data_IF_028529459284
#
_entry.id   IF_028529459284
#
_cell.length_a   1.000
_cell.length_b   1.000
_cell.length_c   1.000
_cell.angle_alpha   90.00
_cell.angle_beta   90.00
_cell.angle_gamma   90.00
#
_symmetry.space_group_name_H-M   'P 1'
#
loop_
_entity.id
_entity.type
_entity.pdbx_description
1 polymer ?
#
# COMPACT_ATOMS: atom_id res chain seq x y z
N UNK A 1 -22.82 -12.96 0.61
CA UNK A 1 -23.52 -13.41 2.00
C UNK A 1 -23.36 -13.11 2.94
N UNK A 2 -22.14 -12.52 3.63
CA UNK A 2 -21.31 -11.14 4.99
C UNK A 2 -22.77 -10.16 4.62
N UNK A 3 -22.07 -9.51 3.59
CA UNK A 3 -22.83 -8.26 3.57
C UNK A 3 -24.66 -8.01 3.31
N UNK A 4 -25.21 -9.28 2.79
CA UNK A 4 -26.38 -9.64 2.87
C UNK A 4 -27.02 -9.60 4.18
N UNK A 5 -26.45 -9.96 4.84
CA UNK A 5 -27.17 -9.88 6.91
C UNK A 5 -27.10 -8.53 7.33
N UNK A 6 -26.26 -7.70 6.91
CA UNK A 6 -26.46 -6.08 7.47
C UNK A 6 -27.73 -5.63 6.34
N UNK A 7 -28.17 -4.96 7.51
CA UNK A 7 -29.32 -3.57 6.47
C UNK A 7 -29.03 -3.15 5.53
N UNK A 8 -28.25 -3.20 5.02
CA UNK A 8 -28.00 -2.64 3.74
C UNK A 8 -28.58 -2.93 2.40
N UNK A 9 -29.63 -1.99 1.99
CA UNK A 9 -30.18 -1.61 0.41
C UNK A 9 -29.72 -3.08 -0.58
N UNK A 10 -30.04 -3.51 -0.83
CA UNK A 10 -30.04 -4.51 -2.08
C UNK A 10 -29.21 -3.88 -3.27
N UNK A 11 -29.48 -2.73 -3.46
CA UNK A 11 -28.34 -2.05 -4.42
C UNK A 11 -27.08 -1.71 -3.98
N UNK A 12 -26.91 -1.31 -3.20
CA UNK A 12 -25.92 -1.27 -2.16
C UNK A 12 -25.41 -2.33 -2.16
N UNK A 13 -25.55 -3.34 -1.53
CA UNK A 13 -24.88 -4.70 -1.49
C UNK A 13 -24.41 -5.33 -2.97
N UNK A 14 -25.46 -4.58 -3.92
CA UNK A 14 -24.81 -5.34 -5.51
C UNK A 14 -23.92 -4.33 -6.33
N UNK A 15 -24.03 -3.13 -5.81
CA UNK A 15 -22.59 -2.06 -6.47
C UNK A 15 -21.37 -2.39 -5.41
N UNK A 16 -21.12 -2.78 -4.28
CA UNK A 16 -19.93 -3.70 -3.57
C UNK A 16 -19.89 -4.58 -4.17
N UNK A 17 -20.61 -5.49 -4.23
CA UNK A 17 -20.16 -6.82 -5.11
C UNK A 17 -19.67 -6.92 -6.49
N UNK A 18 -20.39 -6.09 -7.14
CA UNK A 18 -19.95 -6.21 -8.41
C UNK A 18 -18.67 -5.54 -9.00
N UNK A 19 -17.94 -4.17 -8.10
CA UNK A 19 -16.78 -3.95 -8.09
C UNK A 19 -15.88 -5.04 -7.58
N UNK A 20 -16.21 -5.78 -6.96
CA UNK A 20 -15.43 -6.42 -6.14
C UNK A 20 -15.19 -7.83 -6.80
N UNK A 21 -16.14 -8.18 -7.45
CA UNK A 21 -16.28 -9.30 -8.40
C UNK A 21 -15.82 -8.88 -9.90
N UNK A 22 -15.51 -7.48 -10.23
CA UNK A 22 -14.67 -6.94 -11.54
C UNK A 22 -12.95 -6.73 -10.70
N UNK A 23 -12.68 -6.47 -10.09
CA UNK A 23 -11.58 -6.20 -9.61
C UNK A 23 -10.96 -7.53 -9.78
N UNK A 24 -11.63 -8.19 -8.54
CA UNK A 24 -11.02 -10.35 -8.52
C UNK A 24 -11.11 -10.93 -9.94
N UNK A 25 -11.91 -10.79 -10.98
CA UNK A 25 -12.08 -11.19 -12.33
C UNK A 25 -10.67 -10.26 -12.91
N UNK A 26 -10.23 -9.26 -13.19
CA UNK A 26 -9.42 -8.13 -13.80
C UNK A 26 -8.22 -9.09 -13.08
N UNK A 27 -7.85 -8.62 -11.85
CA UNK A 27 -6.54 -9.39 -11.11
C UNK A 27 -6.23 -11.25 -11.69
N UNK A 28 -7.11 -11.86 -11.54
CA UNK A 28 -7.81 -13.34 -11.65
C UNK A 28 -7.17 -13.61 -12.93
N UNK A 29 -8.20 -12.92 -13.72
CA UNK A 29 -7.63 -13.46 -15.40
C UNK A 29 -6.19 -13.00 -15.85
N UNK A 30 -5.33 -11.88 -15.06
CA UNK A 30 -3.28 -12.02 -15.37
C UNK A 30 -2.91 -12.76 -14.10
N UNK A 31 -3.77 -13.64 -13.63
CA UNK A 31 -2.90 -14.75 -12.20
C UNK A 31 -1.82 -14.95 -12.65
N UNK A 32 -1.46 -15.97 -14.21
CA UNK A 32 -0.57 -16.56 -14.62
C UNK A 32 0.19 -15.93 -15.38
N UNK A 33 0.41 -14.87 -15.74
CA UNK A 33 1.25 -13.21 -15.47
C UNK A 33 2.32 -13.54 -14.42
N UNK A 34 3.26 -14.42 -13.86
CA UNK A 34 3.56 -14.49 -12.63
C UNK A 34 4.38 -12.76 -12.56
N UNK A 35 4.72 -12.02 -13.40
CA UNK A 35 6.11 -10.85 -13.25
C UNK A 35 5.21 -10.07 -12.80
N UNK A 36 3.53 -9.36 -13.72
CA UNK A 36 2.43 -8.64 -13.52
C UNK A 36 1.87 -8.71 -12.26
N UNK A 37 1.48 -10.20 -11.99
CA UNK A 37 0.80 -10.50 -10.86
C UNK A 37 1.71 -10.14 -9.32
N UNK A 38 2.90 -10.30 -9.75
CA UNK A 38 4.16 -10.40 -8.49
C UNK A 38 4.20 -8.53 -8.05
N UNK A 39 4.20 -7.90 -9.23
CA UNK A 39 4.50 -6.50 -9.06
C UNK A 39 2.95 -5.96 -8.68
N UNK A 40 2.26 -6.53 -9.23
CA UNK A 40 0.84 -5.82 -8.62
C UNK A 40 0.64 -6.12 -7.45
N UNK A 41 0.47 -6.83 -6.83
CA UNK A 41 0.50 -7.28 -5.28
C UNK A 41 1.05 -7.11 -4.21
N UNK A 42 2.25 -6.19 -4.47
CA UNK A 42 3.42 -5.68 -3.79
C UNK A 42 2.67 -4.97 -2.46
N UNK A 43 1.54 -3.95 -2.87
CA UNK A 43 1.07 -2.97 -2.29
C UNK A 43 0.35 -3.45 -1.10
N UNK A 44 -0.30 -4.60 -1.64
CA UNK A 44 -0.97 -5.30 -0.42
C UNK A 44 -0.25 -5.99 0.68
N UNK A 45 1.28 -6.29 0.23
CA UNK A 45 2.08 -7.35 0.70
C UNK A 45 1.72 -6.71 2.77
N UNK A 46 2.11 -5.66 2.99
CA UNK A 46 2.33 -5.27 4.09
C UNK A 46 1.11 -5.52 5.18
N UNK A 47 -0.37 -4.92 4.75
CA UNK A 47 -1.07 -5.68 4.93
C UNK A 47 -2.03 -6.85 5.06
N UNK A 48 -1.56 -7.79 4.19
CA UNK A 48 -2.28 -8.94 3.92
C UNK A 48 -1.48 -10.10 4.83
N UNK A 49 -0.10 -9.33 5.50
CA UNK A 49 1.39 -10.59 6.05
C UNK A 49 0.16 -10.61 7.28
N UNK A 50 -0.34 -9.60 8.10
CA UNK A 50 -0.90 -9.55 9.39
C UNK A 50 -2.43 -9.84 9.68
N UNK A 51 -2.96 -10.36 8.31
CA UNK A 51 -4.46 -10.94 8.66
C UNK A 51 -4.02 -12.43 8.87
N UNK A 52 -5.55 -12.95 9.30
CA UNK A 52 -5.55 -14.29 9.61
C UNK A 52 -6.87 -14.58 9.22
N UNK A 53 -6.53 -16.12 8.21
CA UNK A 53 -5.39 -16.87 8.32
C UNK A 53 -4.52 -16.50 7.23
N UNK A 54 -3.15 -16.43 7.74
CA UNK A 54 -1.58 -16.06 6.91
C UNK A 54 -2.18 -17.21 5.84
N UNK A 55 -2.36 -16.45 4.38
CA UNK A 55 -2.08 -17.17 3.32
C UNK A 55 -1.22 -16.31 2.05
N UNK A 56 -0.03 -16.73 1.63
CA UNK A 56 0.73 -16.20 0.55
C UNK A 56 0.65 -15.41 -0.15
N UNK A 57 -0.74 -16.26 -1.08
CA UNK A 57 -1.07 -15.61 -2.79
C UNK A 57 -2.72 -14.75 -2.13
N UNK A 58 -3.56 -15.85 -1.75
CA UNK A 58 -4.75 -15.08 -0.89
C UNK A 58 -4.87 -14.53 0.17
N UNK A 59 -3.76 -14.23 0.87
CA UNK A 59 -4.08 -12.54 1.45
C UNK A 59 -3.79 -11.69 0.62
N UNK A 60 -2.86 -11.00 -0.16
CA UNK A 60 -2.56 -9.97 -0.89
C UNK A 60 -3.77 -10.11 -1.90
N UNK A 61 -4.30 -10.97 -2.71
CA UNK A 61 -5.22 -10.74 -3.73
C UNK A 61 -6.24 -10.34 -3.17
N UNK A 62 -6.88 -10.58 -1.75
CA UNK A 62 -7.87 -10.23 -0.98
C UNK A 62 -8.31 -8.56 -0.41
N UNK A 63 -6.44 -8.72 -0.10
CA UNK A 63 -6.22 -7.17 0.05
C UNK A 63 -6.80 -6.55 -0.79
N UNK A 64 -6.46 -6.56 -1.91
CA UNK A 64 -6.35 -5.76 -3.22
C UNK A 64 -7.31 -5.20 -3.40
N UNK A 65 -8.10 -6.86 -4.20
CA UNK A 65 -9.01 -7.29 -4.96
C UNK A 65 -10.66 -6.36 -4.07
N UNK A 66 -10.46 -6.68 -2.44
CA UNK A 66 -11.76 -6.58 -2.04
C UNK A 66 -11.64 -5.94 -1.02
N UNK A 67 -10.22 -5.87 -0.28
CA UNK A 67 -10.14 -4.78 1.11
C UNK A 67 -10.29 -3.01 0.20
N UNK A 68 -9.49 -2.91 -0.65
CA UNK A 68 -8.94 -1.93 -1.20
C UNK A 68 -9.96 -1.16 -2.28
N UNK A 69 -11.35 -1.98 -2.20
CA UNK A 69 -12.48 -1.83 -2.83
C UNK A 69 -13.13 -0.35 -2.85
N UNK A 70 -13.16 0.63 -3.23
CA UNK A 70 -13.52 1.83 -3.04
C UNK A 70 -14.80 2.09 -2.42
N UNK A 71 -15.98 1.36 -2.85
CA UNK A 71 -17.56 1.16 -2.20
C UNK A 71 -16.97 0.35 -0.93
N UNK A 72 -16.80 -1.01 -0.64
CA UNK A 72 -16.09 -1.57 0.41
C UNK A 72 -15.18 -0.40 1.40
N UNK A 73 -14.76 0.50 0.90
CA UNK A 73 -13.70 1.71 2.47
C UNK A 73 -15.28 2.57 2.38
N UNK A 74 -15.68 3.24 1.47
CA UNK A 74 -17.07 4.56 1.30
C UNK A 74 -18.15 3.89 2.65
N UNK A 75 -18.30 2.23 2.92
CA UNK A 75 -19.35 1.62 3.35
C UNK A 75 -18.63 1.74 5.04
N UNK A 76 -16.81 1.70 4.82
CA UNK A 76 -16.85 1.15 6.55
C UNK A 76 -16.13 3.11 6.99
N UNK A 77 -15.85 3.55 6.42
CA UNK A 77 -15.09 5.30 6.21
C UNK A 77 -16.36 5.74 6.27
N UNK A 78 -16.62 6.69 5.39
CA UNK A 78 -17.51 7.57 5.03
C UNK A 78 -19.05 7.66 5.66
N UNK A 79 -19.59 6.29 4.97
CA UNK A 79 -20.76 5.95 5.62
C UNK A 79 -21.18 5.74 7.17
N UNK A 80 -19.71 4.94 7.80
CA UNK A 80 -20.06 4.40 8.71
C UNK A 80 -20.98 3.34 8.92
N UNK A 81 -21.36 2.23 8.16
CA UNK A 81 -21.84 1.43 7.55
C UNK A 81 -21.31 0.06 8.54
N UNK A 82 -19.91 -0.27 8.09
CA UNK A 82 -19.57 -1.70 8.48
C UNK A 82 -18.05 -1.18 9.39
N UNK A 83 -18.28 -1.80 10.83
CA UNK A 83 -16.85 -1.66 11.42
C UNK A 83 -15.93 -2.23 11.48
N UNK A 84 -14.85 -2.11 11.92
CA UNK A 84 -13.23 -2.55 12.10
C UNK A 84 -13.51 -4.05 12.17
N UNK A 85 -14.62 -4.85 13.00
CA UNK A 85 -15.04 -5.93 13.25
C UNK A 85 -15.70 -6.77 12.03
N UNK A 86 -16.24 -6.09 11.40
CA UNK A 86 -17.17 -6.47 9.89
C UNK A 86 -16.16 -6.38 8.92
N UNK A 87 -15.14 -5.44 8.72
CA UNK A 87 -14.21 -5.44 7.70
C UNK A 87 -13.29 -6.54 8.07
N UNK A 88 -12.91 -6.94 9.50
CA UNK A 88 -11.73 -8.19 9.62
C UNK A 88 -12.73 -9.29 9.01
N UNK A 89 -14.10 -9.70 9.28
CA UNK A 89 -14.27 -10.86 8.93
C UNK A 89 -14.91 -10.98 7.51
N UNK A 90 -15.09 -10.24 6.99
CA UNK A 90 -14.83 -10.18 5.48
C UNK A 90 -13.78 -10.33 4.71
N UNK A 91 -12.42 -9.59 5.55
CA UNK A 91 -11.22 -10.06 5.02
C UNK A 91 -10.93 -11.18 5.58
N UNK A 92 -11.69 -12.20 6.47
CA UNK A 92 -10.85 -13.61 7.00
C UNK A 92 -11.00 -14.57 6.21
N UNK A 93 -12.90 -14.30 5.79
CA UNK A 93 -13.18 -15.59 5.17
C UNK A 93 -13.06 -15.30 3.96
N UNK A 94 -13.10 -13.89 3.21
CA UNK A 94 -12.34 -14.36 1.98
C UNK A 94 -10.97 -14.46 2.15
N UNK A 95 -9.94 -15.13 2.75
CA UNK A 95 -8.77 -15.49 2.54
C UNK A 95 -9.09 -17.06 2.78
N UNK A 96 -9.96 -17.23 4.02
CA UNK A 96 -10.67 -18.45 4.01
C UNK A 96 -10.53 -19.19 2.98
N UNK A 97 -11.95 -18.99 2.11
CA UNK A 97 -12.02 -19.25 0.72
C UNK A 97 -11.10 -19.07 0.06
N UNK A 98 -10.84 -17.88 -0.61
CA UNK A 98 -9.42 -18.66 -1.39
C UNK A 98 -7.93 -19.14 -1.29
N UNK A 99 -7.72 -18.91 0.10
CA UNK A 99 -6.72 -20.21 0.52
C UNK A 99 -7.13 -22.27 0.18
N UNK A 100 -8.54 -21.93 -0.20
CA UNK A 100 -8.87 -23.43 -0.72
C UNK A 100 -8.54 -23.41 -1.96
N UNK A 101 -8.74 -22.46 -3.00
CA UNK A 101 -8.65 -21.97 -4.85
C UNK A 101 -7.60 -22.64 -5.35
N UNK A 102 -7.46 -23.46 -5.97
CA UNK A 102 -6.91 -23.43 -7.11
C UNK A 102 -6.69 -21.82 -8.16
N UNK A 103 -5.85 -20.70 -7.80
CA UNK A 103 -6.47 -19.66 -8.30
C UNK A 103 -5.38 -19.37 -9.11
N UNK A 104 -4.25 -20.69 -9.80
CA UNK A 104 -4.12 -20.63 -11.32
C UNK A 104 -4.91 -21.27 -12.14
N UNK A 105 -5.37 -22.50 -11.98
CA UNK A 105 -6.35 -22.99 -12.42
C UNK A 105 -7.69 -21.96 -12.85
N UNK A 106 -8.46 -21.56 -11.81
CA UNK A 106 -9.45 -20.54 -12.00
C UNK A 106 -8.91 -19.38 -13.13
N UNK A 107 -7.97 -19.04 -12.99
CA UNK A 107 -7.66 -18.06 -13.83
C UNK A 107 -7.31 -18.87 -15.55
N UNK A 108 -7.26 -19.36 -15.68
CA UNK A 108 -7.64 -20.53 -16.90
C UNK A 108 -9.30 -20.12 -17.32
N UNK A 109 -9.86 -19.87 -16.86
CA UNK A 109 -11.52 -20.22 -16.76
C UNK A 109 -11.68 -18.43 -17.12
N UNK A 110 -11.07 -17.60 -16.87
CA UNK A 110 -11.43 -16.18 -16.26
C UNK A 110 -10.62 -15.50 -17.85
N UNK A 111 -11.35 -14.55 -18.51
CA UNK A 111 -11.32 -14.02 -19.67
C UNK A 111 -11.09 -12.43 -19.14
N UNK A 112 -9.94 -11.43 -19.65
CA UNK A 112 -9.70 -10.01 -18.79
C UNK A 112 -10.72 -9.03 -19.18
N UNK A 113 -11.54 -8.72 -18.05
CA UNK A 113 -12.95 -7.75 -18.44
C UNK A 113 -12.26 -6.65 -18.83
N UNK A 114 -13.28 -6.11 -19.92
CA UNK A 114 -12.99 -5.18 -20.75
C UNK A 114 -12.93 -3.42 -19.45
N UNK A 115 -13.33 -3.55 -18.76
CA UNK A 115 -13.07 -2.48 -17.70
C UNK A 115 -12.04 -3.21 -16.76
N UNK A 116 -11.02 -3.30 -17.05
CA UNK A 116 -9.83 -3.98 -15.78
C UNK A 116 -9.28 -2.50 -15.36
N UNK A 117 -9.32 -2.53 -14.11
CA UNK A 117 -9.10 -1.41 -12.96
C UNK A 117 -7.19 -1.36 -12.96
N UNK A 118 -6.76 -2.40 -13.06
CA UNK A 118 -5.04 -2.20 -12.75
C UNK A 118 -4.33 -2.52 -14.33
N UNK A 119 -4.72 -2.55 -15.38
CA UNK A 119 -4.43 -2.66 -16.64
C UNK A 119 -3.63 -1.27 -17.23
N UNK A 120 -4.11 -0.11 -16.88
CA UNK A 120 -3.68 0.91 -17.38
C UNK A 120 -2.23 1.23 -16.22
N UNK A 121 -1.62 0.87 -15.39
CA UNK A 121 -0.83 0.84 -14.17
C UNK A 121 0.69 1.00 -14.17
N UNK A 122 0.59 0.12 -15.62
CA UNK A 122 2.33 0.04 -15.90
C UNK A 122 2.39 0.59 -16.67
N UNK A 123 1.36 1.31 -17.49
CA UNK A 123 2.05 2.11 -18.49
C UNK A 123 1.73 3.92 -18.59
N UNK A 124 0.60 4.04 -17.35
CA UNK A 124 0.80 5.38 -16.56
C UNK A 124 1.84 5.57 -15.81
N UNK A 125 1.94 4.58 -14.99
CA UNK A 125 3.22 5.04 -13.54
C UNK A 125 4.38 4.16 -13.83
N UNK A 126 4.70 4.13 -14.96
CA UNK A 126 6.04 3.17 -15.15
C UNK A 126 7.18 3.07 -13.94
N UNK A 127 7.72 4.05 -13.44
CA UNK A 127 8.51 4.52 -12.27
C UNK A 127 8.02 3.49 -10.79
N UNK A 128 6.71 3.69 -10.66
CA UNK A 128 5.89 3.40 -9.18
C UNK A 128 6.00 1.69 -9.80
N UNK A 129 5.64 1.14 -11.08
CA UNK A 129 5.08 -0.21 -11.34
C UNK A 129 6.99 -0.53 -11.49
N UNK A 130 8.00 -0.08 -12.28
CA UNK A 130 9.71 -0.53 -11.97
C UNK A 130 9.44 -1.00 -10.63
N UNK A 131 9.34 0.20 -9.76
CA UNK A 131 10.05 -0.29 -8.11
C UNK A 131 8.71 -1.45 -7.51
N UNK A 132 8.08 -1.99 -7.99
CA UNK A 132 7.38 -2.89 -7.54
C UNK A 132 7.47 -3.90 -8.01
N UNK A 133 8.07 -4.28 -9.34
CA UNK A 133 8.27 -5.49 -10.20
C UNK A 133 9.92 -5.62 -9.66
N UNK A 134 10.82 -4.33 -9.53
CA UNK A 134 11.82 -5.05 -8.40
C UNK A 134 11.80 -5.60 -7.16
N UNK A 135 10.78 -4.98 -6.68
CA UNK A 135 10.58 -5.21 -5.03
C UNK A 135 10.29 -6.56 -5.03
N UNK A 136 9.35 -7.00 -5.83
CA UNK A 136 8.60 -8.21 -6.05
C UNK A 136 9.58 -9.63 -6.42
N UNK A 137 10.96 -8.92 -7.45
CA UNK A 137 12.26 -9.59 -7.00
C UNK A 137 13.23 -9.82 -6.32
N UNK A 138 12.97 -8.86 -5.37
CA UNK A 138 14.32 -8.55 -4.10
C UNK A 138 13.83 -9.75 -2.76
N UNK A 139 14.79 -10.09 -2.39
CA UNK A 139 14.58 -11.44 -1.34
C UNK A 139 14.78 -10.64 -0.24
N UNK A 140 16.30 -10.33 0.52
CA UNK A 140 16.55 -9.90 1.46
C UNK A 140 17.24 -8.68 1.56
N UNK A 141 18.33 -8.72 0.37
CA UNK A 141 18.71 -7.90 -0.07
C UNK A 141 18.45 -6.65 -0.74
N UNK A 142 19.26 -5.38 -0.68
CA UNK A 142 18.91 -3.92 -1.52
C UNK A 142 19.02 -4.54 -3.06
N UNK A 143 18.01 -3.98 -3.42
CA UNK A 143 18.13 -3.95 -5.09
C UNK A 143 18.15 -3.01 -5.81
N UNK A 144 19.73 -2.87 -6.76
CA UNK A 144 19.60 -1.58 -7.26
C UNK A 144 19.25 -2.22 -8.91
N UNK A 145 18.70 -1.10 -9.62
CA UNK A 145 18.43 -1.51 -11.03
C UNK A 145 18.27 -0.12 -11.93
N UNK A 146 18.38 -0.38 -13.36
CA UNK A 146 18.64 0.63 -13.97
C UNK A 146 17.15 1.71 -13.88
N UNK A 147 17.40 3.34 -13.74
CA UNK A 147 16.78 4.15 -13.62
C UNK A 147 15.41 4.11 -14.53
N UNK A 148 14.12 4.21 -14.25
CA UNK A 148 13.23 4.53 -15.59
C UNK A 148 13.25 5.89 -15.70
N UNK A 149 12.89 6.26 -17.05
CA UNK A 149 11.99 7.53 -17.60
C UNK A 149 10.94 7.22 -17.78
N UNK A 150 9.74 7.97 -17.45
CA UNK A 150 8.73 8.39 -17.77
C UNK A 150 8.15 8.90 -18.78
N UNK A 151 8.35 8.66 -20.10
CA UNK A 151 8.58 8.88 -21.69
C UNK A 151 7.41 8.88 -21.71
N UNK A 152 6.66 10.70 -21.62
CA UNK A 152 5.13 10.45 -22.51
C UNK A 152 3.76 10.29 -21.70
N UNK A 153 4.06 10.12 -20.61
CA UNK A 153 2.94 9.96 -19.68
C UNK A 153 2.56 11.26 -18.54
N UNK A 154 1.80 11.98 -18.80
CA UNK A 154 1.49 12.89 -17.62
C UNK A 154 0.66 12.38 -16.49
N UNK A 155 1.44 13.44 -15.39
CA UNK A 155 0.80 13.22 -13.92
C UNK A 155 -0.66 14.27 -14.03
N UNK A 156 -1.45 13.87 -13.40
CA UNK A 156 -2.63 14.25 -12.89
C UNK A 156 -2.05 15.76 -12.10
N UNK A 157 -2.46 17.00 -11.80
CA UNK A 157 -2.27 17.66 -11.01
C UNK A 157 -2.45 17.19 -9.49
N UNK A 158 -1.48 17.74 -8.81
CA UNK A 158 -1.20 16.92 -7.64
C UNK A 158 -2.49 16.65 -7.00
N UNK A 159 -3.44 17.85 -6.75
CA UNK A 159 -4.74 18.21 -6.12
C UNK A 159 -5.98 17.50 -6.88
N UNK A 160 -6.01 16.52 -8.24
CA UNK A 160 -6.41 15.44 -8.11
C UNK A 160 -6.08 13.85 -7.21
N UNK A 161 -5.20 13.89 -7.18
CA UNK A 161 -4.78 12.72 -6.29
C UNK A 161 -4.31 12.65 -5.06
N UNK A 162 -4.27 13.99 -4.54
CA UNK A 162 -3.33 14.06 -2.92
C UNK A 162 -4.52 15.41 -2.27
N UNK A 163 -4.81 14.90 -1.01
CA UNK A 163 -5.25 16.01 0.18
C UNK A 163 -4.75 15.98 1.33
N UNK A 164 -5.41 17.27 2.10
CA UNK A 164 -4.36 17.82 3.67
C UNK A 164 -2.99 17.50 3.41
N UNK A 165 -2.52 16.68 4.81
CA UNK A 165 -1.02 16.38 4.74
C UNK A 165 -0.51 16.20 3.65
N UNK A 166 -1.00 15.27 2.53
CA UNK A 166 -0.36 14.19 1.77
C UNK A 166 -0.14 15.52 0.33
N UNK A 167 -0.93 16.32 0.07
CA UNK A 167 -1.08 17.32 -0.88
C UNK A 167 0.76 18.62 -0.86
N UNK A 168 0.27 18.78 0.78
CA UNK A 168 1.46 19.58 1.31
C UNK A 168 2.69 19.12 1.80
N UNK A 169 2.94 17.40 1.55
CA UNK A 169 4.38 16.89 1.68
C UNK A 169 4.71 16.72 0.33
N UNK A 170 3.80 16.66 -0.42
CA UNK A 170 3.96 16.66 -2.47
C UNK A 170 4.85 17.79 -2.55
N UNK A 171 3.53 19.19 -2.07
CA UNK A 171 4.25 20.42 -2.64
C UNK A 171 5.60 20.93 -2.26
N UNK A 172 6.10 20.26 -0.84
CA UNK A 172 7.08 20.59 -0.49
C UNK A 172 8.03 19.54 -1.05
N UNK A 173 7.81 18.27 -2.03
CA UNK A 173 9.12 17.38 -2.59
C UNK A 173 8.82 18.46 -3.98
N UNK A 174 8.10 18.82 -4.94
CA UNK A 174 8.00 19.74 -5.94
C UNK A 174 9.04 20.98 -5.58
N UNK A 175 8.58 21.37 -4.18
CA UNK A 175 9.79 23.10 -4.22
C UNK A 175 11.37 22.33 -4.05
N UNK A 176 11.10 21.03 -3.61
CA UNK A 176 12.69 20.52 -3.31
C UNK A 176 13.02 21.00 -1.69
N UNK A 177 12.32 21.26 -0.99
CA UNK A 177 11.83 21.33 0.65
C UNK A 177 12.25 19.83 1.33
N UNK A 178 11.35 18.88 0.48
CA UNK A 178 11.17 17.63 1.26
C UNK A 178 12.29 16.45 0.12
N UNK A 179 12.81 15.63 0.61
CA UNK A 179 13.89 14.59 0.22
C UNK A 179 12.71 13.27 0.43
N UNK A 180 12.06 13.09 0.71
CA UNK A 180 11.45 11.88 0.70
C UNK A 180 9.75 12.07 1.25
N UNK A 181 9.06 11.08 0.69
CA UNK A 181 7.62 10.48 1.31
C UNK A 181 7.48 9.70 2.40
N UNK A 182 7.54 10.23 3.61
CA UNK A 182 7.27 9.18 4.57
C UNK A 182 6.19 9.00 5.25
N UNK A 183 5.49 7.58 5.36
CA UNK A 183 3.72 7.04 5.34
C UNK A 183 4.61 5.79 6.36
N UNK A 184 3.80 5.41 7.46
CA UNK A 184 3.90 4.20 8.26
C UNK A 184 4.00 2.74 7.29
N UNK A 185 3.07 2.55 6.16
CA UNK A 185 2.82 1.74 5.46
C UNK A 185 2.22 2.30 3.92
N UNK A 186 2.04 1.42 3.16
CA UNK A 186 0.79 1.99 1.97
C UNK A 186 -0.01 2.70 2.00
N UNK A 187 -1.21 1.74 2.77
CA UNK A 187 -2.64 1.83 3.03
C UNK A 187 -2.64 3.17 3.76
N UNK A 188 -1.40 3.72 4.58
CA UNK A 188 -1.78 5.10 4.94
C UNK A 188 -1.35 6.27 3.98
N UNK A 189 -0.63 5.86 2.57
CA UNK A 189 -0.60 7.19 1.08
C UNK A 189 -1.84 6.93 1.11
N UNK A 190 -2.70 5.65 0.23
CA UNK A 190 -4.06 5.31 -0.17
C UNK A 190 -3.80 3.58 -0.31
N UNK A 191 -5.61 3.33 -0.19
CA UNK A 191 -5.89 2.26 -0.33
C UNK A 191 -6.99 2.14 -2.36
N UNK A 192 -6.95 3.27 -2.40
CA UNK A 192 -6.99 3.58 -3.76
C UNK A 192 -5.40 3.65 -4.47
N UNK A 193 -5.22 2.37 -5.41
CA UNK A 193 -4.60 1.93 -6.05
C UNK A 193 -3.95 3.08 -6.97
N UNK A 194 -4.27 3.58 -7.85
CA UNK A 194 -4.45 4.85 -8.70
C UNK A 194 -3.86 5.78 -8.31
N UNK A 195 -4.38 6.31 -7.09
CA UNK A 195 -3.96 7.58 -5.89
C UNK A 195 -2.49 7.22 -5.56
N UNK A 196 -2.86 5.61 -5.11
CA UNK A 196 -0.82 5.51 -4.50
C UNK A 196 -0.23 5.01 -5.81
N UNK A 197 -0.62 4.64 -6.85
CA UNK A 197 0.81 4.93 -7.73
C UNK A 197 1.16 6.30 -8.30
N UNK A 198 0.27 6.90 -8.24
CA UNK A 198 0.11 8.58 -8.72
C UNK A 198 1.48 8.93 -7.80
N UNK A 199 0.54 8.94 -6.34
CA UNK A 199 2.14 9.81 -5.41
C UNK A 199 2.75 9.02 -5.37
N UNK A 200 3.31 7.18 -5.46
CA UNK A 200 4.54 6.94 -5.72
C UNK A 200 5.46 7.45 -7.54
N UNK A 201 4.57 7.52 -8.40
CA UNK A 201 5.33 8.33 -9.44
C UNK A 201 5.54 9.49 -9.47
N UNK A 202 4.83 10.17 -8.71
CA UNK A 202 5.09 11.72 -8.48
C UNK A 202 7.03 11.74 -7.69
N UNK A 203 6.83 11.46 -6.84
CA UNK A 203 8.00 11.33 -6.10
C UNK A 203 9.04 10.74 -6.50
N UNK A 204 9.04 9.63 -7.02
CA UNK A 204 9.96 9.26 -7.92
C UNK A 204 10.54 9.83 -9.42
N UNK A 205 9.68 10.52 -9.87
CA UNK A 205 10.00 11.09 -10.69
C UNK A 205 10.65 12.77 -10.63
N UNK A 206 10.51 13.00 -9.16
CA UNK A 206 10.98 14.42 -8.53
C UNK A 206 12.50 13.87 -7.97
N UNK A 207 12.21 12.25 -8.27
CA UNK A 207 14.58 11.85 -8.06
C UNK A 207 14.41 11.96 -6.58
N UNK A 208 13.21 11.74 -5.92
CA UNK A 208 12.72 11.56 -4.34
C UNK A 208 12.68 10.00 -4.09
N UNK A 209 12.45 9.84 -2.50
CA UNK A 209 12.36 8.29 -1.88
C UNK A 209 10.99 8.44 -1.42
N UNK A 210 10.05 7.21 -1.86
CA UNK A 210 9.14 7.16 -0.96
C UNK A 210 9.42 6.04 0.10
N UNK A 211 9.27 6.33 1.82
CA UNK A 211 9.39 5.27 2.67
C UNK A 211 8.57 4.53 3.52
N UNK A 212 8.59 3.34 3.76
CA UNK A 212 8.01 3.27 5.23
C UNK A 212 8.31 2.13 6.04
N UNK A 213 7.70 2.06 6.81
CA UNK A 213 8.36 1.35 7.82
C UNK A 213 9.18 -0.13 7.49
N UNK A 214 8.65 -0.87 6.38
CA UNK A 214 9.23 -2.09 5.79
C UNK A 214 9.35 -2.11 4.22
N UNK A 215 9.27 -0.59 3.59
CA UNK A 215 10.02 -0.38 2.19
C UNK A 215 10.85 0.71 2.20
N UNK A 216 11.99 0.75 1.29
CA UNK A 216 12.56 1.82 0.52
C UNK A 216 12.41 2.24 -1.08
N UNK A 217 11.44 3.03 -1.45
CA UNK A 217 11.35 3.01 -2.83
C UNK A 217 12.24 4.07 -3.78
N UNK A 218 13.26 4.21 -4.48
CA UNK A 218 14.14 5.09 -5.17
C UNK A 218 13.68 4.55 -6.46
N UNK A 219 14.17 5.39 -7.41
CA UNK A 219 14.34 5.13 -8.67
C UNK A 219 15.58 4.59 -9.27
N UNK A 220 15.63 3.18 -9.14
CA UNK A 220 17.17 2.33 -9.26
C UNK A 220 17.62 1.51 -7.83
N UNK A 221 17.18 1.88 -7.09
CA UNK A 221 16.91 1.11 -5.64
C UNK A 221 15.90 1.25 -4.94
N UNK A 222 15.55 -0.77 -5.00
CA UNK A 222 14.81 -1.16 -3.74
C UNK A 222 15.16 -1.58 -2.56
N UNK A 223 14.11 -1.78 -1.29
CA UNK A 223 14.89 -2.66 -0.09
C UNK A 223 13.05 -3.14 0.48
N UNK A 224 13.32 -4.04 0.74
CA UNK A 224 12.25 -4.67 1.49
C UNK A 224 13.02 -5.32 3.49
N UNK A 225 12.12 -4.87 4.69
CA UNK A 225 12.61 -5.24 5.54
C UNK A 225 11.70 -6.92 5.39
N UNK A 226 12.63 -7.46 6.41
CA UNK A 226 12.38 -8.95 6.71
C UNK A 226 12.86 -8.98 7.89
N UNK A 227 11.76 -9.35 8.89
CA UNK A 227 10.52 -9.37 8.42
C UNK A 227 9.93 -8.37 8.48
N UNK A 228 8.57 -8.55 7.96
CA UNK A 228 7.81 -7.11 7.62
C UNK A 228 7.11 -6.65 9.80
N UNK A 229 6.75 -5.25 9.53
CA UNK A 229 6.12 -4.94 10.99
C UNK A 229 4.48 -4.70 10.69
N UNK A 230 3.67 -4.85 10.98
CA UNK A 230 2.77 -4.37 11.03
C UNK A 230 2.04 -3.26 11.11
N UNK A 231 1.46 -2.81 9.85
CA UNK A 231 0.47 -1.33 9.83
C UNK A 231 0.27 -1.18 11.30
N UNK A 232 0.57 0.50 11.18
CA UNK A 232 -0.14 1.04 12.21
C UNK A 232 -1.54 1.33 12.30
N UNK A 233 -1.93 1.18 13.46
CA UNK A 233 -3.90 1.89 13.32
C UNK A 233 -3.56 2.98 14.12
N UNK A 234 -2.83 3.70 14.87
CA UNK A 234 -2.88 4.70 15.46
C UNK A 234 -1.44 5.51 15.30
N UNK A 235 -0.93 6.79 15.34
CA UNK A 235 0.03 7.59 15.05
C UNK A 235 1.36 6.73 16.55
N UNK A 236 0.87 6.41 17.70
CA UNK A 236 1.43 6.08 18.48
C UNK A 236 2.10 4.96 18.56
N UNK A 237 1.57 3.67 17.69
CA UNK A 237 2.14 2.73 16.91
C UNK A 237 3.06 2.97 15.70
N UNK A 238 3.25 3.87 15.22
CA UNK A 238 4.35 4.93 14.23
C UNK A 238 6.01 4.76 15.30
N UNK A 239 5.72 5.87 15.82
CA UNK A 239 6.77 6.36 16.94
C UNK A 239 7.43 5.21 17.84
N UNK A 240 6.65 4.01 18.30
CA UNK A 240 7.81 2.73 18.92
C UNK A 240 8.28 1.90 17.76
N UNK A 241 8.03 2.01 16.35
CA UNK A 241 8.32 0.86 15.48
C UNK A 241 9.88 1.70 14.71
N UNK A 242 10.38 2.98 15.02
CA UNK A 242 11.55 3.13 14.50
C UNK A 242 12.58 2.70 15.44
N UNK A 243 12.27 2.49 16.87
CA UNK A 243 13.44 1.48 17.75
C UNK A 243 13.70 0.11 17.11
N UNK A 244 12.97 -0.15 16.91
CA UNK A 244 12.95 -1.57 15.48
C UNK A 244 13.68 -1.99 14.55
N UNK A 245 14.59 -2.16 14.53
CA UNK A 245 15.75 -2.04 13.60
C UNK A 245 15.69 -3.31 13.05
N UNK A 246 15.11 -5.13 13.69
CA UNK A 246 15.31 -6.05 13.04
C UNK A 246 15.06 -6.16 11.31
N UNK A 247 15.60 -6.76 10.61
CA UNK A 247 15.27 -7.04 9.22
C UNK A 247 15.51 -5.91 8.25
N UNK A 248 16.33 -4.70 9.00
CA UNK A 248 16.18 -3.18 8.07
C UNK A 248 17.76 -3.72 7.41
N UNK A 249 17.91 -3.36 6.24
CA UNK A 249 19.52 -2.89 5.54
C UNK A 249 19.50 -1.38 5.58
N UNK A 250 21.09 -1.27 5.17
CA UNK A 250 21.71 -0.27 5.72
C UNK A 250 21.01 1.39 5.16
N UNK A 251 20.72 1.06 3.98
CA UNK A 251 19.99 2.52 3.31
C UNK A 251 18.71 2.53 4.18
N UNK A 252 17.91 1.82 4.23
CA UNK A 252 16.85 1.83 4.47
C UNK A 252 16.71 2.17 6.01
N UNK A 253 17.73 1.55 6.94
CA UNK A 253 17.95 1.94 8.39
C UNK A 253 18.28 3.28 8.43
N UNK A 254 19.87 3.84 7.61
CA UNK A 254 19.75 5.21 7.76
C UNK A 254 18.88 6.23 7.33
N UNK A 255 18.04 5.91 6.50
CA UNK A 255 17.05 6.83 5.87
C UNK A 255 15.76 7.04 7.49
N UNK A 256 15.04 5.64 7.82
CA UNK A 256 14.04 5.72 8.98
C UNK A 256 15.14 5.97 10.37
N UNK A 257 16.23 6.11 10.46
CA UNK A 257 16.90 6.89 11.79
C UNK A 257 17.00 8.47 11.46
N UNK A 258 16.91 8.88 9.98
CA UNK A 258 16.83 10.60 10.18
C UNK A 258 15.63 10.69 10.18
N UNK A 259 14.49 10.00 9.30
CA UNK A 259 12.59 10.11 10.15
C UNK A 259 12.58 10.59 11.31
N UNK A 260 13.33 9.38 11.94
CA UNK A 260 12.92 9.43 13.52
C UNK A 260 12.91 10.66 14.38
N UNK A 261 13.87 11.43 13.73
CA UNK A 261 14.48 12.95 14.45
C UNK A 261 13.67 14.29 13.94
N UNK A 262 12.82 13.88 12.79
CA UNK A 262 11.83 14.72 12.47
C UNK A 262 10.50 14.63 13.63
N UNK A 263 10.15 13.08 13.02
CA UNK A 263 8.87 12.75 13.44
C UNK A 263 8.38 12.43 15.17
N UNK A 264 9.99 11.88 15.43
CA UNK A 264 9.53 11.55 17.32
C UNK A 264 10.05 12.87 18.08
N UNK A 265 9.94 14.44 18.53
CA UNK A 265 10.96 14.98 19.05
C UNK A 265 11.06 14.56 19.95
N UNK A 266 12.60 14.62 20.46
CA UNK A 266 12.90 14.26 21.72
C UNK A 266 11.98 14.65 22.74
N UNK A 267 12.05 13.84 24.06
CA UNK A 267 11.85 13.97 24.89
C UNK A 267 12.43 15.42 25.81
N UNK A 268 11.58 16.15 25.96
CA UNK A 268 11.76 17.80 26.72
C UNK A 268 12.75 16.98 28.04
N UNK A 269 14.31 17.73 28.46
CA UNK A 269 14.72 17.63 29.54
C UNK A 269 13.84 17.86 30.28
N UNK A 270 13.23 17.70 31.29
CA UNK A 270 11.97 18.02 32.38
C UNK A 270 13.42 18.98 32.96
N UNK A 271 13.46 20.02 32.97
CA UNK A 271 13.57 21.06 33.92
C UNK A 271 14.05 20.85 35.22
N UNK A 272 15.00 19.93 35.28
CA UNK A 272 15.44 19.82 37.26
C UNK A 272 15.64 21.58 37.57
N UNK A 273 14.52 21.89 38.04
CA UNK A 273 14.59 23.43 38.67
C UNK A 273 15.31 22.43 40.20
N UNK A 274 16.56 23.36 40.21
CA UNK A 274 16.72 23.24 41.48
C UNK A 274 16.28 23.86 42.91
N UNK A 275 15.39 22.85 43.50
CA UNK A 275 14.78 23.58 44.68
C UNK A 275 16.04 23.97 45.40
N UNK A 276 15.90 25.31 45.79
CA UNK A 276 16.46 26.42 46.69
C UNK A 276 15.91 26.19 47.82
N UNK A 277 16.94 25.51 49.02
CA UNK A 277 15.92 25.77 50.16
C UNK A 277 15.71 27.46 50.82
#
# INVERSE_FOLDING_TARGET
MFLQHKELNADTVAAVTGDIEQRLTALLARWNDTGYRAALLQPALEEATFYMPFHREAGPLVVLAIRYSPLLQDLHGAHGLLDDTDIRAITTQAVEFFSGVDLAAAAGELSTPDADPFHHLPAQYPLAWAAFDQLARSTRLPKTYEAVTAAGSELPPLEQFADGSLLEDLQGIERGEISFLFRDSFKMISRDLDQLFAVLEFVLRANKTVITHNFYLSNGMVSRRNPLLKPASKPGDIAKKFDNKKGLVSRHKDSLRLIKKFIVPPARAEEVLPHTE
#
